data_IF_692234928700
#
_entry.id   IF_692234928700
#
_cell.length_a   1.000
_cell.length_b   1.000
_cell.length_c   1.000
_cell.angle_alpha   90.00
_cell.angle_beta   90.00
_cell.angle_gamma   90.00
#
_symmetry.space_group_name_H-M   'P 1'
#
loop_
_entity.id
_entity.type
_entity.pdbx_description
1 polymer ?
#
# COMPACT_ATOMS: atom_id res chain seq x y z
N UNK A 1 20.75 -38.39 48.59
CA UNK A 1 22.03 -37.83 48.17
C UNK A 1 21.66 -36.20 48.27
N UNK A 2 22.17 -35.15 49.38
CA UNK A 2 22.28 -34.08 49.31
C UNK A 2 23.04 -33.14 48.31
N UNK A 3 22.62 -32.67 46.99
CA UNK A 3 23.51 -32.10 46.07
C UNK A 3 23.40 -30.62 46.53
N UNK A 4 25.18 -30.68 47.07
CA UNK A 4 24.98 -29.40 47.31
C UNK A 4 25.26 -28.38 46.46
N UNK A 5 24.67 -27.16 46.18
CA UNK A 5 24.28 -26.19 45.58
C UNK A 5 25.97 -25.30 45.47
N UNK A 6 26.45 -25.63 44.04
CA UNK A 6 27.92 -24.61 43.57
C UNK A 6 27.73 -23.91 43.04
N UNK A 7 28.18 -22.36 43.60
CA UNK A 7 27.75 -21.56 42.92
C UNK A 7 29.07 -21.24 41.53
N UNK A 8 28.81 -20.14 40.88
CA UNK A 8 29.87 -19.92 40.11
C UNK A 8 31.47 -19.81 39.98
N UNK A 9 31.19 -19.06 40.93
CA UNK A 9 32.72 -18.31 41.91
C UNK A 9 33.31 -19.86 42.21
N UNK A 10 32.89 -21.17 42.13
CA UNK A 10 33.09 -22.20 42.83
C UNK A 10 33.78 -23.00 41.73
N UNK A 11 33.62 -22.31 40.44
CA UNK A 11 34.17 -23.26 39.34
C UNK A 11 35.08 -22.01 38.30
N UNK A 12 35.23 -20.51 39.18
CA UNK A 12 35.89 -19.65 37.98
C UNK A 12 37.52 -20.25 39.01
N UNK A 13 38.18 -20.45 40.37
CA UNK A 13 39.19 -21.42 40.84
C UNK A 13 39.80 -22.20 39.72
N UNK A 14 38.86 -23.13 39.51
CA UNK A 14 39.56 -24.02 38.35
C UNK A 14 39.82 -23.94 36.99
N UNK A 15 39.02 -22.51 36.75
CA UNK A 15 39.18 -22.77 34.79
C UNK A 15 40.20 -21.78 35.17
N UNK A 16 40.18 -20.62 35.97
CA UNK A 16 41.63 -20.02 36.43
C UNK A 16 43.21 -21.00 36.50
N UNK A 17 42.90 -21.84 36.75
CA UNK A 17 44.42 -22.67 37.11
C UNK A 17 44.43 -23.38 36.42
N UNK A 18 43.84 -24.24 35.03
CA UNK A 18 43.89 -24.26 34.07
C UNK A 18 44.26 -26.05 33.79
N UNK A 19 44.66 -26.60 35.17
CA UNK A 19 45.32 -27.97 35.13
C UNK A 19 44.51 -28.52 35.44
N UNK A 20 42.93 -28.80 35.37
CA UNK A 20 41.71 -29.75 35.57
C UNK A 20 40.78 -29.89 34.82
N UNK A 21 40.51 -31.06 33.42
CA UNK A 21 39.83 -31.24 32.61
C UNK A 21 38.41 -30.98 33.24
N UNK A 22 37.40 -31.01 32.62
CA UNK A 22 35.96 -31.06 32.59
C UNK A 22 35.36 -31.97 33.84
N UNK A 23 36.22 -33.35 33.28
CA UNK A 23 35.74 -34.29 34.07
C UNK A 23 35.91 -34.43 35.43
N UNK A 24 37.37 -33.89 35.28
CA UNK A 24 38.00 -33.96 36.76
C UNK A 24 37.26 -32.91 37.47
N UNK A 25 36.80 -31.97 37.20
CA UNK A 25 35.97 -30.77 37.65
C UNK A 25 34.94 -31.31 38.18
N UNK A 26 34.01 -32.07 37.29
CA UNK A 26 32.82 -32.63 37.74
C UNK A 26 32.77 -33.61 38.82
N UNK A 27 33.86 -34.39 38.95
CA UNK A 27 33.97 -35.24 39.91
C UNK A 27 34.37 -34.96 41.23
N UNK A 28 35.42 -33.80 41.18
CA UNK A 28 35.79 -33.00 41.86
C UNK A 28 34.58 -31.96 42.80
N UNK A 29 33.83 -31.28 42.14
CA UNK A 29 32.45 -31.05 42.30
C UNK A 29 31.43 -31.85 42.90
N UNK A 30 31.55 -33.01 42.26
CA UNK A 30 30.00 -33.40 42.22
C UNK A 30 28.89 -33.14 41.80
N UNK A 31 29.38 -32.67 40.59
CA UNK A 31 28.00 -31.94 39.59
C UNK A 31 28.02 -32.27 38.27
N UNK A 32 27.42 -32.40 37.36
CA UNK A 32 27.45 -32.80 35.82
C UNK A 32 28.65 -32.81 35.35
N UNK A 33 29.24 -33.07 33.83
CA UNK A 33 30.26 -32.96 33.31
C UNK A 33 29.35 -31.94 32.22
N UNK A 34 27.92 -31.72 32.18
CA UNK A 34 27.47 -30.92 31.38
C UNK A 34 27.34 -29.45 31.89
N UNK A 35 27.15 -29.35 33.48
CA UNK A 35 27.21 -28.47 34.19
C UNK A 35 28.73 -27.52 33.85
N UNK A 36 29.94 -28.01 33.87
CA UNK A 36 31.23 -27.85 34.47
C UNK A 36 31.19 -27.05 32.48
N UNK A 37 30.71 -27.87 31.69
CA UNK A 37 30.84 -27.49 30.60
C UNK A 37 30.26 -25.47 29.99
N UNK A 38 29.17 -25.93 30.82
CA UNK A 38 27.87 -24.79 30.91
C UNK A 38 29.22 -23.43 31.33
N UNK A 39 29.04 -23.49 32.57
CA UNK A 39 29.96 -22.79 33.43
C UNK A 39 31.28 -22.13 32.61
N UNK A 40 31.87 -23.14 31.92
CA UNK A 40 33.46 -22.52 31.07
C UNK A 40 33.10 -21.87 30.20
N UNK A 41 31.99 -22.05 29.40
CA UNK A 41 31.63 -21.29 28.04
C UNK A 41 31.72 -19.98 28.69
N UNK A 42 30.50 -19.77 29.94
CA UNK A 42 29.98 -18.59 30.88
C UNK A 42 31.57 -17.60 30.88
N UNK A 43 32.58 -18.17 31.82
CA UNK A 43 33.76 -17.93 31.77
C UNK A 43 34.17 -16.93 30.48
N UNK A 44 34.53 -18.09 29.76
CA UNK A 44 35.37 -17.61 28.92
C UNK A 44 34.64 -16.69 27.48
N UNK A 45 33.11 -16.56 27.46
CA UNK A 45 32.72 -15.55 27.10
C UNK A 45 32.30 -14.22 27.82
N UNK A 46 32.88 -14.14 29.16
CA UNK A 46 33.14 -13.17 29.94
C UNK A 46 34.56 -12.36 29.78
N UNK A 47 35.79 -13.35 29.71
CA UNK A 47 37.11 -13.29 29.18
C UNK A 47 37.21 -12.55 28.11
N UNK A 48 36.85 -13.23 26.98
CA UNK A 48 36.74 -12.32 25.54
C UNK A 48 36.22 -10.96 25.91
N UNK A 49 35.33 -10.45 26.73
CA UNK A 49 34.69 -9.44 26.61
C UNK A 49 35.41 -8.59 27.20
N UNK A 50 36.19 -9.27 27.94
CA UNK A 50 36.97 -8.27 28.69
C UNK A 50 38.35 -7.56 28.20
N UNK A 51 38.80 -8.38 26.87
CA UNK A 51 39.85 -8.48 26.14
C UNK A 51 39.77 -7.83 25.14
N UNK A 52 38.21 -7.39 24.28
CA UNK A 52 38.19 -6.62 23.93
C UNK A 52 37.57 -5.52 23.86
N UNK A 53 38.75 -4.47 23.46
CA UNK A 53 38.01 -2.99 23.75
C UNK A 53 37.74 -2.89 22.04
N UNK A 54 36.44 -3.16 21.65
CA UNK A 54 35.64 -2.40 20.89
C UNK A 54 36.22 -1.34 20.62
N UNK A 55 36.87 -0.89 19.11
CA UNK A 55 37.33 0.43 19.05
C UNK A 55 36.03 0.76 19.07
N UNK A 56 35.97 1.99 20.10
CA UNK A 56 34.66 2.76 20.35
C UNK A 56 34.96 3.84 19.15
N UNK A 57 33.86 3.43 18.61
CA UNK A 57 33.41 4.32 16.88
C UNK A 57 32.95 5.58 17.89
N UNK A 58 33.52 6.83 17.87
CA UNK A 58 33.47 8.02 17.98
C UNK A 58 32.85 9.22 16.81
N UNK A 59 31.61 9.22 16.85
CA UNK A 59 31.17 10.18 15.66
C UNK A 59 31.27 11.52 15.86
N UNK A 60 31.67 12.63 15.16
CA UNK A 60 31.87 14.11 15.92
C UNK A 60 30.44 14.49 15.63
N UNK A 61 30.18 15.29 16.92
CA UNK A 61 28.63 16.39 17.07
C UNK A 61 28.41 16.74 15.40
N UNK A 62 29.11 17.72 14.83
CA UNK A 62 29.06 17.83 13.36
C UNK A 62 28.35 17.07 12.46
N UNK A 63 29.17 16.07 12.26
CA UNK A 63 28.93 14.61 11.19
C UNK A 63 27.71 14.49 11.39
N UNK A 64 27.02 13.93 12.91
CA UNK A 64 25.70 13.66 13.43
C UNK A 64 24.56 14.92 13.36
N UNK A 65 25.08 16.23 13.22
CA UNK A 65 23.94 17.49 13.04
C UNK A 65 23.93 17.47 11.58
N UNK A 66 25.10 17.31 10.51
CA UNK A 66 25.31 17.16 8.81
C UNK A 66 24.21 15.98 8.73
N UNK A 67 24.07 15.44 9.38
CA UNK A 67 23.34 13.81 8.75
C UNK A 67 21.82 14.41 8.62
N UNK A 68 21.68 14.66 10.41
CA UNK A 68 19.77 14.79 10.97
C UNK A 68 19.61 15.86 10.55
N UNK A 69 20.09 17.17 9.84
CA UNK A 69 19.40 18.56 8.54
C UNK A 69 19.29 17.67 7.54
N UNK A 70 19.90 16.55 7.12
CA UNK A 70 19.83 16.28 5.58
C UNK A 70 18.50 14.94 5.45
N UNK A 71 18.67 14.38 6.70
CA UNK A 71 17.25 13.52 6.86
C UNK A 71 16.29 14.44 6.84
N UNK A 72 16.39 15.47 7.44
CA UNK A 72 15.23 15.96 7.65
C UNK A 72 14.70 17.62 6.73
N UNK A 73 15.68 17.54 5.73
CA UNK A 73 15.37 18.05 4.68
C UNK A 73 14.74 16.89 3.74
N UNK A 74 15.30 15.56 3.38
CA UNK A 74 14.75 14.75 2.78
C UNK A 74 13.50 14.34 3.11
N UNK A 75 13.17 14.36 4.52
CA UNK A 75 12.21 13.74 4.23
C UNK A 75 10.65 14.96 4.31
N UNK A 76 10.80 16.41 4.52
CA UNK A 76 10.09 17.47 4.01
C UNK A 76 10.02 17.71 2.42
N UNK A 77 11.21 17.61 1.56
CA UNK A 77 11.14 17.21 0.26
C UNK A 77 9.84 16.23 -0.04
N UNK A 78 10.02 14.77 0.55
CA UNK A 78 9.10 13.86 0.18
C UNK A 78 7.66 14.22 0.87
N UNK A 79 7.33 14.52 1.85
CA UNK A 79 6.32 14.93 2.01
C UNK A 79 5.14 16.35 0.87
N UNK A 80 6.68 17.18 0.71
CA UNK A 80 6.10 17.95 -0.56
C UNK A 80 4.88 17.56 -1.90
N UNK A 81 6.57 16.24 -2.06
CA UNK A 81 6.38 15.49 -3.65
C UNK A 81 5.14 14.69 -3.03
N UNK A 82 4.92 14.24 -2.26
CA UNK A 82 3.38 13.63 -1.58
C UNK A 82 2.14 14.53 -2.17
N UNK A 83 2.14 15.53 -1.70
CA UNK A 83 1.29 16.55 -1.33
C UNK A 83 1.12 17.04 -3.33
N UNK A 84 2.25 17.37 -3.46
CA UNK A 84 1.88 17.87 -4.91
C UNK A 84 1.21 16.70 -5.84
N UNK A 85 1.68 15.28 -5.73
CA UNK A 85 1.05 14.13 -6.27
C UNK A 85 -0.30 13.97 -6.15
N UNK A 86 -0.73 13.92 -4.77
CA UNK A 86 -1.86 14.49 -4.40
C UNK A 86 -3.35 15.47 -5.08
N UNK A 87 -2.94 16.42 -4.87
CA UNK A 87 -3.25 17.53 -5.56
C UNK A 87 -3.08 17.10 -7.42
N UNK A 88 -2.44 16.91 -7.70
CA UNK A 88 -2.55 16.46 -9.48
C UNK A 88 -3.47 15.40 -9.85
N UNK A 89 -3.41 14.30 -8.66
CA UNK A 89 -4.47 13.29 -8.77
C UNK A 89 -5.85 13.64 -8.57
N UNK A 90 -5.91 14.25 -7.39
CA UNK A 90 -7.37 15.07 -7.38
C UNK A 90 -8.22 16.01 -8.48
N UNK A 91 -7.06 16.67 -8.76
CA UNK A 91 -7.19 17.77 -10.02
C UNK A 91 -7.61 17.10 -10.96
N UNK A 92 -6.86 15.90 -11.93
CA UNK A 92 -6.75 15.03 -12.68
C UNK A 92 -8.38 14.75 -12.85
N UNK A 93 -9.10 13.95 -11.49
CA UNK A 93 -10.08 13.34 -11.17
C UNK A 93 -11.39 14.27 -11.57
N UNK A 94 -11.07 15.75 -10.49
CA UNK A 94 -12.16 16.70 -11.30
C UNK A 94 -12.46 17.12 -12.64
N UNK A 95 -11.16 17.36 -13.42
CA UNK A 95 -11.15 17.58 -14.69
C UNK A 95 -11.96 16.39 -15.93
N UNK A 96 -11.45 15.05 -15.48
CA UNK A 96 -12.44 14.05 -16.18
C UNK A 96 -13.30 13.77 -15.44
N UNK A 97 -13.92 14.01 -14.47
CA UNK A 97 -15.70 14.27 -14.18
C UNK A 97 -16.70 15.33 -15.02
N UNK A 98 -15.50 16.55 -14.92
CA UNK A 98 -16.23 17.87 -15.38
C UNK A 98 -15.69 17.50 -16.91
N UNK A 99 -14.91 16.97 -17.85
CA UNK A 99 -15.22 16.51 -19.25
C UNK A 99 -16.00 15.42 -19.82
N UNK A 100 -16.14 14.64 -18.75
CA UNK A 100 -17.12 13.59 -18.84
C UNK A 100 -18.46 13.93 -19.08
N UNK A 101 -18.86 14.64 -17.69
CA UNK A 101 -20.43 15.15 -17.87
C UNK A 101 -20.65 16.14 -18.90
N UNK A 102 -19.70 16.96 -19.40
CA UNK A 102 -19.73 17.67 -20.78
C UNK A 102 -19.94 17.10 -21.76
N UNK A 103 -19.44 15.71 -22.01
CA UNK A 103 -19.34 15.02 -23.21
C UNK A 103 -20.88 14.12 -23.34
N UNK A 104 -20.90 13.94 -22.22
CA UNK A 104 -22.58 13.36 -22.06
C UNK A 104 -24.03 14.25 -22.37
N UNK A 105 -23.71 15.40 -22.04
CA UNK A 105 -24.73 16.14 -22.23
C UNK A 105 -24.74 16.97 -23.37
N UNK A 106 -23.34 16.82 -24.28
CA UNK A 106 -23.75 17.31 -25.62
C UNK A 106 -23.77 16.01 -26.22
N UNK A 107 -23.63 14.98 -25.85
CA UNK A 107 -24.36 13.08 -26.61
C UNK A 107 -25.72 13.31 -26.32
N UNK A 108 -26.44 13.86 -25.37
CA UNK A 108 -27.55 13.72 -24.89
C UNK A 108 -28.58 14.70 -26.04
N UNK A 109 -27.62 16.08 -25.64
CA UNK A 109 -28.22 17.15 -26.53
C UNK A 109 -28.61 16.94 -28.19
N UNK A 110 -27.30 16.33 -28.42
CA UNK A 110 -27.79 15.25 -29.71
C UNK A 110 -28.95 14.31 -30.17
N UNK A 111 -28.95 13.63 -29.34
CA UNK A 111 -29.71 12.53 -29.14
C UNK A 111 -31.60 13.88 -29.40
N UNK A 112 -31.20 14.27 -28.53
CA UNK A 112 -32.92 15.62 -28.35
C UNK A 112 -32.61 16.33 -29.79
N UNK A 113 -31.69 16.48 -30.72
CA UNK A 113 -32.00 16.97 -31.87
C UNK A 113 -32.61 16.02 -32.64
N UNK A 114 -31.79 15.34 -32.77
CA UNK A 114 -32.09 13.78 -33.43
C UNK A 114 -33.66 13.58 -33.50
N UNK A 115 -34.35 13.22 -31.83
CA UNK A 115 -35.68 12.88 -32.09
C UNK A 115 -36.51 14.49 -32.61
N UNK A 116 -36.57 15.29 -32.17
CA UNK A 116 -36.60 16.71 -32.61
C UNK A 116 -37.26 16.66 -34.23
N UNK A 117 -36.39 16.40 -34.49
CA UNK A 117 -36.11 16.15 -36.28
C UNK A 117 -36.72 14.85 -36.65
N UNK A 118 -37.02 13.76 -36.28
CA UNK A 118 -38.05 12.68 -36.74
C UNK A 118 -39.47 13.50 -36.09
N UNK A 119 -40.05 13.48 -35.09
CA UNK A 119 -40.89 14.09 -34.83
C UNK A 119 -41.27 15.31 -35.85
N UNK A 120 -40.57 15.88 -35.96
CA UNK A 120 -41.16 17.11 -37.06
C UNK A 120 -41.20 16.49 -38.14
N UNK A 121 -40.28 15.32 -38.77
CA UNK A 121 -40.92 14.90 -39.83
C UNK A 121 -41.82 13.93 -40.40
N UNK A 122 -42.58 13.18 -38.90
CA UNK A 122 -43.02 12.27 -38.55
C UNK A 122 -44.42 13.34 -38.94
N UNK A 123 -45.11 14.42 -38.32
CA UNK A 123 -46.06 15.57 -38.65
C UNK A 123 -46.15 15.96 -39.81
N UNK A 124 -45.19 15.84 -40.55
CA UNK A 124 -45.85 16.41 -41.94
C UNK A 124 -46.05 15.19 -42.74
N UNK A 125 -45.40 14.22 -42.15
CA UNK A 125 -45.84 12.49 -43.11
C UNK A 125 -47.39 12.73 -42.68
N UNK A 126 -48.03 12.82 -41.86
CA UNK A 126 -49.39 12.52 -40.97
C UNK A 126 -49.63 14.04 -41.84
N UNK A 127 -49.43 14.67 -42.09
CA UNK A 127 -50.00 15.95 -42.73
C UNK A 127 -50.54 15.87 -44.19
N UNK A 128 -49.42 14.59 -45.01
CA UNK A 128 -49.70 14.81 -46.25
C UNK A 128 -50.17 12.83 -46.66
N UNK A 129 -50.44 12.53 -45.92
CA UNK A 129 -51.33 11.12 -46.44
C UNK A 129 -52.78 11.47 -46.62
N UNK A 130 -52.69 11.09 -47.86
CA UNK A 130 -53.98 10.39 -48.55
C UNK A 130 -53.66 8.76 -48.59
N UNK A 131 -54.06 7.70 -47.57
CA UNK A 131 -54.81 6.39 -47.24
C UNK A 131 -53.53 5.37 -47.76
N UNK A 132 -52.45 5.32 -48.88
CA UNK A 132 -52.06 4.18 -49.47
C UNK A 132 -51.28 4.00 -49.48
N UNK A 133 -49.61 4.51 -49.22
CA UNK A 133 -48.66 3.85 -48.47
C UNK A 133 -48.58 4.72 -47.23
N UNK A 134 -48.28 3.78 -45.54
CA UNK A 134 -48.13 4.38 -44.81
C UNK A 134 -46.84 3.42 -44.05
N UNK A 135 -46.06 3.85 -45.36
CA UNK A 135 -44.34 2.77 -44.74
C UNK A 135 -43.78 3.45 -44.45
N UNK A 136 -43.74 4.39 -44.97
CA UNK A 136 -42.51 5.60 -44.55
C UNK A 136 -42.76 6.10 -43.67
N UNK A 137 -43.91 6.05 -42.59
CA UNK A 137 -44.54 6.78 -41.58
C UNK A 137 -44.20 5.85 -40.43
N UNK A 138 -44.22 4.67 -40.82
CA UNK A 138 -44.03 2.99 -39.75
C UNK A 138 -42.25 3.36 -39.89
N UNK A 139 -41.68 3.49 -40.79
CA UNK A 139 -40.00 3.27 -40.87
C UNK A 139 -39.56 4.84 -39.82
N UNK A 140 -40.24 5.79 -39.86
CA UNK A 140 -39.82 6.90 -39.37
C UNK A 140 -40.24 6.77 -37.67
N UNK A 141 -41.24 5.64 -37.56
CA UNK A 141 -41.88 5.87 -36.43
C UNK A 141 -40.82 4.59 -35.55
N UNK A 142 -40.38 3.95 -35.95
CA UNK A 142 -39.19 2.59 -35.68
C UNK A 142 -38.47 3.44 -35.40
N UNK A 143 -38.11 4.19 -36.30
CA UNK A 143 -36.61 4.80 -35.83
C UNK A 143 -36.62 6.03 -35.01
N UNK A 144 -37.49 6.49 -34.45
CA UNK A 144 -38.08 7.35 -33.09
C UNK A 144 -37.87 6.43 -32.46
N UNK A 145 -38.39 5.22 -31.91
CA UNK A 145 -38.27 4.45 -30.89
C UNK A 145 -36.54 4.05 -30.59
N UNK A 146 -36.05 3.95 -31.44
CA UNK A 146 -34.78 3.35 -31.95
C UNK A 146 -33.87 4.55 -30.91
N UNK A 147 -34.05 5.32 -31.51
CA UNK A 147 -32.86 7.01 -30.82
C UNK A 147 -33.66 7.06 -29.21
N UNK A 148 -35.14 6.84 -28.89
CA UNK A 148 -35.57 7.12 -27.66
C UNK A 148 -35.01 6.17 -26.64
N UNK A 149 -34.55 4.99 -27.24
CA UNK A 149 -34.61 3.68 -26.89
C UNK A 149 -33.12 3.79 -26.04
N UNK A 150 -31.77 4.41 -27.30
CA UNK A 150 -30.65 4.37 -27.11
C UNK A 150 -30.26 5.86 -26.18
N UNK A 151 -31.12 6.71 -26.23
CA UNK A 151 -30.99 7.82 -25.48
C UNK A 151 -30.93 7.64 -24.22
N UNK A 152 -32.36 6.68 -23.72
CA UNK A 152 -32.76 5.79 -22.15
C UNK A 152 -31.81 5.29 -21.90
N UNK A 153 -30.99 4.31 -22.56
CA UNK A 153 -29.69 3.18 -22.12
C UNK A 153 -28.63 4.28 -22.27
N UNK A 154 -28.19 5.47 -23.02
CA UNK A 154 -27.26 6.10 -22.13
C UNK A 154 -27.71 6.73 -20.66
N UNK A 155 -28.36 7.22 -21.03
CA UNK A 155 -28.90 7.93 -19.52
C UNK A 155 -28.64 7.34 -18.53
N UNK A 156 -29.64 5.93 -18.30
CA UNK A 156 -29.52 4.83 -17.47
C UNK A 156 -28.43 4.21 -17.03
N UNK A 157 -27.19 4.32 -17.85
CA UNK A 157 -25.84 3.86 -18.40
C UNK A 157 -24.98 4.35 -17.05
N UNK A 158 -25.27 5.74 -16.29
CA UNK A 158 -24.43 6.73 -16.13
C UNK A 158 -24.50 5.99 -14.27
N UNK A 159 -25.39 5.63 -13.49
CA UNK A 159 -25.32 5.57 -12.61
C UNK A 159 -24.38 4.26 -12.41
N UNK A 160 -22.74 5.08 -11.96
CA UNK A 160 -21.82 4.46 -11.55
C UNK A 160 -22.23 3.61 -9.96
N UNK A 161 -21.95 2.57 -9.61
CA UNK A 161 -22.26 2.25 -8.78
C UNK A 161 -20.94 3.19 -7.47
N UNK A 162 -21.84 3.55 -6.87
CA UNK A 162 -21.79 4.35 -5.76
C UNK A 162 -20.77 3.52 -4.76
N UNK A 163 -19.62 3.66 -5.00
CA UNK A 163 -18.55 3.20 -4.56
C UNK A 163 -17.56 4.20 -3.71
N UNK A 164 -18.34 4.84 -2.79
CA UNK A 164 -17.61 5.50 -1.45
C UNK A 164 -18.30 5.24 -0.11
#
# INVERSE_FOLDING_TARGET
MNKVKKSFDDYIVYFNEGKLSDAQISKEMGVSRANVCKMRRRWEFKEINNLEEHPKVTISEETLNNVLIRASEHSAQSSSIKNQLHMARNRLGLEFIASFNSHLDLELKSYNKEIKALESKIERLREGINNEDDQDLNNKLCELDEVKRAKELKKNGIVLPSYV
#
